data_IF_365884613487
#
_entry.id   IF_365884613487
#
_cell.length_a   1.000
_cell.length_b   1.000
_cell.length_c   1.000
_cell.angle_alpha   90.00
_cell.angle_beta   90.00
_cell.angle_gamma   90.00
#
_symmetry.space_group_name_H-M   'P 1'
#
loop_
_entity.id
_entity.type
_entity.pdbx_description
1 polymer ?
#
# COMPACT_ATOMS: atom_id res chain seq x y z
N UNK A 1 -6.60 3.71 28.41
CA UNK A 1 -7.53 3.56 27.07
C UNK A 1 -6.33 3.09 25.94
N UNK A 2 -6.88 2.29 25.01
CA UNK A 2 -6.31 2.02 23.80
C UNK A 2 -7.27 2.71 22.53
N UNK A 3 -5.90 3.38 21.85
CA UNK A 3 -6.68 3.70 20.44
C UNK A 3 -6.45 3.07 19.38
N UNK A 4 -7.92 2.89 18.57
CA UNK A 4 -7.41 1.89 17.50
C UNK A 4 -7.20 3.14 16.07
N UNK A 5 -6.36 2.34 15.28
CA UNK A 5 -6.21 2.96 13.80
C UNK A 5 -5.89 1.78 12.67
N UNK A 6 -6.60 2.32 11.55
CA UNK A 6 -6.83 1.11 10.68
C UNK A 6 -5.65 1.12 9.55
N UNK A 7 -5.05 1.92 9.59
CA UNK A 7 -4.03 2.48 8.38
C UNK A 7 -2.81 2.90 9.19
N UNK A 8 -1.48 2.12 8.64
CA UNK A 8 -0.33 2.77 8.73
C UNK A 8 0.17 4.31 8.98
N UNK A 9 0.04 4.70 7.67
CA UNK A 9 -0.41 6.30 8.10
C UNK A 9 -1.01 6.75 9.18
N UNK A 10 -2.19 6.30 9.32
CA UNK A 10 -3.08 7.06 10.64
C UNK A 10 -2.16 6.88 12.00
N UNK A 11 -1.22 5.40 11.85
CA UNK A 11 -1.13 5.45 13.17
C UNK A 11 -0.03 6.30 13.27
N UNK A 12 0.98 7.05 12.36
CA UNK A 12 2.33 7.94 12.10
C UNK A 12 1.26 9.31 12.91
N UNK A 13 0.39 9.74 12.15
CA UNK A 13 -0.12 10.63 11.42
C UNK A 13 -0.96 11.26 13.03
N UNK A 14 -1.48 10.52 13.64
CA UNK A 14 -2.36 10.57 14.75
C UNK A 14 -1.17 10.92 16.13
N UNK A 15 -0.13 9.91 16.33
CA UNK A 15 0.82 10.69 17.45
C UNK A 15 1.18 12.39 16.83
N UNK A 16 1.87 12.09 15.62
CA UNK A 16 2.30 13.54 15.17
C UNK A 16 1.53 14.84 15.57
N UNK A 17 0.12 14.55 15.00
CA UNK A 17 -0.97 15.64 15.16
C UNK A 17 -1.14 15.91 16.66
N UNK A 18 -1.10 15.13 17.62
CA UNK A 18 -1.21 15.62 18.61
C UNK A 18 0.04 16.24 19.35
N UNK A 19 1.33 15.79 18.96
CA UNK A 19 2.48 16.50 19.08
C UNK A 19 2.45 17.83 18.60
N UNK A 20 2.31 18.26 17.69
CA UNK A 20 1.88 19.81 17.23
C UNK A 20 0.82 20.49 17.78
N UNK A 21 -0.64 20.08 18.13
CA UNK A 21 -1.16 20.05 18.86
C UNK A 21 -1.20 20.71 20.53
N UNK A 22 -0.49 19.62 21.37
CA UNK A 22 0.24 20.02 22.75
C UNK A 22 1.16 21.57 22.56
N UNK A 23 1.89 21.12 21.37
CA UNK A 23 2.88 22.96 21.61
C UNK A 23 2.28 23.84 21.01
N UNK A 24 0.75 23.79 20.31
CA UNK A 24 -0.08 25.02 19.93
C UNK A 24 -0.65 25.49 21.82
N UNK A 25 -0.96 24.09 22.10
CA UNK A 25 -1.75 24.15 24.00
C UNK A 25 -1.16 24.91 24.99
N UNK A 26 0.54 24.83 24.68
CA UNK A 26 1.17 25.07 25.45
C UNK A 26 1.52 26.78 25.37
N UNK A 27 1.74 27.07 23.94
CA UNK A 27 2.06 28.47 23.87
C UNK A 27 0.74 29.30 24.33
N UNK A 28 -0.81 28.18 23.65
CA UNK A 28 -1.91 29.16 24.37
C UNK A 28 -1.45 29.75 25.75
N UNK A 29 -1.36 28.45 26.58
CA UNK A 29 -1.50 27.94 27.94
C UNK A 29 -0.45 29.26 28.76
N UNK A 30 0.85 29.32 28.40
CA UNK A 30 1.73 30.15 28.70
C UNK A 30 1.47 31.87 28.30
N UNK A 31 0.48 32.21 26.85
CA UNK A 31 0.49 33.00 26.64
C UNK A 31 -0.72 34.01 27.61
N UNK A 32 -1.42 32.57 28.26
CA UNK A 32 -2.90 33.13 29.56
C UNK A 32 -3.86 33.36 28.03
N UNK A 33 -4.07 33.08 26.88
CA UNK A 33 -5.00 33.23 25.85
C UNK A 33 -6.24 32.48 25.79
N UNK A 34 -6.11 31.38 26.79
CA UNK A 34 -7.04 30.53 26.85
C UNK A 34 -8.07 31.47 28.20
N UNK A 35 -7.53 32.53 28.65
CA UNK A 35 -8.66 33.58 29.63
C UNK A 35 -9.59 34.56 28.59
N UNK A 36 -8.97 34.31 27.21
CA UNK A 36 -9.64 35.83 26.56
C UNK A 36 -11.07 35.10 26.28
N UNK A 37 -11.53 34.11 25.77
CA UNK A 37 -13.31 33.60 25.83
C UNK A 37 -13.55 34.09 27.66
N UNK A 38 -13.12 34.06 28.47
CA UNK A 38 -14.11 34.28 29.87
C UNK A 38 -14.11 35.19 29.62
N UNK A 39 -12.68 36.54 29.31
CA UNK A 39 -12.79 37.75 29.49
C UNK A 39 -13.88 38.34 28.74
N UNK A 40 -14.22 37.58 27.57
CA UNK A 40 -15.57 38.04 26.76
C UNK A 40 -16.95 37.79 27.11
N UNK A 41 -16.71 36.79 28.06
CA UNK A 41 -18.20 36.43 28.48
C UNK A 41 -18.36 37.52 29.56
N UNK A 42 -17.46 38.14 30.37
CA UNK A 42 -17.66 39.01 31.34
C UNK A 42 -18.43 39.87 31.05
N UNK A 43 -17.36 40.92 29.96
CA UNK A 43 -17.69 41.77 29.52
C UNK A 43 -19.33 41.92 28.34
N UNK A 44 -19.38 40.77 27.52
CA UNK A 44 -20.42 40.07 27.05
C UNK A 44 -21.54 40.54 28.09
N UNK A 45 -22.09 39.89 28.76
CA UNK A 45 -22.78 40.16 29.83
C UNK A 45 -22.88 41.05 30.75
N UNK A 46 -21.84 42.37 31.09
CA UNK A 46 -21.87 43.03 31.63
C UNK A 46 -22.42 44.31 31.08
N UNK A 47 -21.94 44.33 29.77
CA UNK A 47 -22.47 45.14 28.68
C UNK A 47 -24.40 45.03 28.15
N UNK A 48 -24.83 43.89 28.63
CA UNK A 48 -25.95 43.54 28.04
C UNK A 48 -26.76 43.77 29.09
N UNK A 49 -26.48 43.91 30.44
CA UNK A 49 -27.07 44.08 31.94
C UNK A 49 -27.05 45.80 31.67
N UNK A 50 -26.19 46.23 31.42
CA UNK A 50 -26.37 47.76 31.43
C UNK A 50 -27.51 48.20 30.21
N UNK A 51 -27.59 47.40 28.94
CA UNK A 51 -28.50 47.84 28.30
C UNK A 51 -30.08 47.06 28.49
N UNK A 52 -30.14 46.52 29.33
CA UNK A 52 -31.71 46.23 30.44
C UNK A 52 -32.38 47.66 30.76
N UNK A 53 -33.69 47.42 31.03
CA UNK A 53 -34.60 48.65 31.61
C UNK A 53 -34.78 48.49 32.79
N UNK A 54 -35.42 49.40 33.61
CA UNK A 54 -35.20 49.40 35.18
C UNK A 54 -36.46 48.19 35.39
N UNK A 55 -37.32 47.31 34.62
CA UNK A 55 -38.09 46.55 34.89
C UNK A 55 -37.38 45.09 35.44
N UNK A 56 -36.67 44.82 35.08
CA UNK A 56 -35.76 43.58 35.07
C UNK A 56 -34.97 43.22 37.11
N UNK A 57 -35.41 44.45 37.75
CA UNK A 57 -35.17 44.10 39.61
C UNK A 57 -33.33 44.86 39.25
N UNK A 58 -32.97 43.63 40.79
CA UNK A 58 -31.29 43.93 40.92
C UNK A 58 -30.64 43.78 39.75
N UNK A 59 -29.75 44.79 38.98
CA UNK A 59 -29.07 44.62 38.13
C UNK A 59 -27.62 43.60 38.18
N UNK A 60 -27.27 43.88 39.70
CA UNK A 60 -25.95 43.35 40.41
C UNK A 60 -26.26 42.07 40.78
N UNK A 61 -27.22 41.60 41.52
CA UNK A 61 -27.40 39.79 41.72
C UNK A 61 -27.64 38.90 40.28
N UNK A 62 -28.25 39.99 39.24
CA UNK A 62 -28.81 39.68 38.05
C UNK A 62 -27.53 39.18 37.26
N UNK A 63 -27.06 39.59 36.75
CA UNK A 63 -25.57 40.23 35.77
C UNK A 63 -24.33 39.00 37.03
N UNK A 64 -24.33 38.84 38.37
CA UNK A 64 -23.50 37.77 38.96
C UNK A 64 -23.91 36.19 38.66
N UNK A 65 -25.33 36.34 38.75
CA UNK A 65 -25.85 34.87 38.43
C UNK A 65 -25.65 33.76 36.93
N UNK A 66 -25.57 35.32 36.14
CA UNK A 66 -25.56 35.26 34.44
C UNK A 66 -24.21 34.67 33.97
N UNK A 67 -23.09 35.88 34.93
CA UNK A 67 -21.61 35.57 34.35
C UNK A 67 -21.14 33.84 35.16
N UNK A 68 -21.62 33.63 36.24
CA UNK A 68 -21.45 32.56 37.02
C UNK A 68 -21.66 31.00 36.07
N UNK A 69 -22.74 31.28 35.53
CA UNK A 69 -23.37 30.11 34.60
C UNK A 69 -22.59 30.03 33.44
N UNK A 70 -22.65 30.82 33.31
CA UNK A 70 -21.98 31.10 31.48
C UNK A 70 -19.95 30.83 31.78
N UNK A 71 -19.09 31.25 33.06
CA UNK A 71 -18.25 30.50 33.17
C UNK A 71 -18.03 29.51 33.27
N UNK A 72 -18.84 28.77 34.10
CA UNK A 72 -18.92 27.50 34.26
C UNK A 72 -19.61 26.31 33.52
N UNK A 73 -20.47 26.69 32.31
CA UNK A 73 -20.18 25.78 30.98
C UNK A 73 -19.01 26.68 30.18
N UNK A 74 -18.38 27.88 30.32
CA UNK A 74 -17.25 27.57 29.19
C UNK A 74 -16.24 26.72 29.66
N UNK A 75 -15.35 26.85 31.59
CA UNK A 75 -14.89 25.97 31.99
C UNK A 75 -15.46 24.57 31.57
N UNK A 76 -15.56 24.10 31.81
CA UNK A 76 -16.31 22.50 31.01
C UNK A 76 -15.94 22.70 29.78
N UNK A 77 -16.19 23.63 28.83
CA UNK A 77 -16.05 23.54 27.62
C UNK A 77 -14.18 23.45 27.06
N UNK A 78 -13.93 23.93 28.18
CA UNK A 78 -12.06 24.52 28.15
C UNK A 78 -11.62 23.17 28.32
N UNK A 79 -12.08 22.48 29.86
CA UNK A 79 -11.76 21.58 30.53
C UNK A 79 -11.66 20.15 29.74
N UNK A 80 -12.84 19.82 28.98
CA UNK A 80 -12.97 18.71 28.56
C UNK A 80 -12.73 18.70 26.49
N UNK A 81 -12.74 20.17 26.27
CA UNK A 81 -12.25 20.09 24.35
C UNK A 81 -11.22 20.28 24.49
N UNK A 82 -10.44 21.26 25.41
CA UNK A 82 -9.07 21.95 24.75
C UNK A 82 -8.14 21.13 25.78
N UNK A 83 -8.23 21.29 26.95
CA UNK A 83 -7.23 20.59 27.94
C UNK A 83 -6.67 19.14 27.48
N UNK A 84 -5.29 19.25 27.76
CA UNK A 84 -5.26 17.82 27.17
C UNK A 84 -4.77 16.57 28.06
N UNK A 85 -5.27 15.70 28.40
CA UNK A 85 -5.51 14.91 29.56
C UNK A 85 -4.93 13.28 29.41
N UNK A 86 -5.57 13.08 27.81
CA UNK A 86 -5.37 11.58 28.01
C UNK A 86 -4.42 11.37 27.15
N UNK A 87 -3.14 10.08 27.19
CA UNK A 87 -1.73 9.89 27.26
C UNK A 87 -2.24 9.19 25.75
N UNK A 88 -1.25 9.81 24.76
CA UNK A 88 -1.27 9.34 23.36
C UNK A 88 0.41 8.81 22.82
N UNK A 89 0.68 7.39 22.57
CA UNK A 89 1.90 7.10 22.42
C UNK A 89 1.71 5.58 21.48
N UNK A 90 3.10 5.25 20.89
CA UNK A 90 2.73 3.97 20.11
C UNK A 90 2.49 3.07 21.06
N UNK A 91 2.86 3.10 22.33
CA UNK A 91 2.03 1.87 23.27
C UNK A 91 0.78 1.85 23.43
N UNK A 92 0.18 3.18 23.36
CA UNK A 92 -1.39 3.40 23.97
C UNK A 92 -1.93 3.27 22.09
N UNK A 93 -1.54 2.85 21.30
CA UNK A 93 -2.10 3.16 20.03
C UNK A 93 -1.86 1.35 19.68
N UNK A 94 -3.08 1.47 19.30
CA UNK A 94 -2.98 -0.10 18.53
C UNK A 94 -3.54 -0.80 17.33
N UNK A 95 -2.97 -1.13 16.28
CA UNK A 95 -3.30 -1.35 14.73
C UNK A 95 -4.48 -2.28 14.37
N UNK A 96 -5.62 -2.29 14.36
CA UNK A 96 -6.00 -3.22 14.42
C UNK A 96 -6.49 -3.61 12.67
N UNK A 97 -5.63 -5.14 13.20
CA UNK A 97 -5.85 -6.07 11.37
C UNK A 97 -6.63 -6.85 11.23
N UNK A 98 -8.02 -7.06 12.43
CA UNK A 98 -9.32 -8.29 12.17
C UNK A 98 -9.66 -8.32 10.90
N UNK A 99 -10.05 -7.07 9.85
CA UNK A 99 -10.81 -7.15 8.86
C UNK A 99 -10.05 -7.45 7.46
N UNK A 100 -8.90 -6.74 8.11
CA UNK A 100 -7.41 -7.21 6.47
C UNK A 100 -7.39 -8.70 6.65
N UNK A 101 -7.56 -9.58 7.61
CA UNK A 101 -6.75 -11.15 8.02
C UNK A 101 -8.70 -11.61 7.50
N UNK A 102 -9.89 -11.13 7.60
CA UNK A 102 -10.92 -11.80 7.25
C UNK A 102 -11.17 -11.64 5.42
N UNK A 103 -11.13 -10.18 4.72
CA UNK A 103 -11.06 -10.25 3.80
C UNK A 103 -10.11 -11.29 3.30
N UNK A 104 -8.77 -11.79 3.61
CA UNK A 104 -7.41 -12.24 2.84
C UNK A 104 -6.93 -11.27 2.28
N UNK A 105 -6.91 -9.38 2.69
CA UNK A 105 -6.13 -8.42 2.22
C UNK A 105 -4.89 -8.39 2.88
N UNK A 106 -3.61 -8.08 2.06
CA UNK A 106 -2.79 -7.93 3.15
C UNK A 106 -2.55 -6.17 3.16
N UNK A 107 -2.63 -6.06 4.14
CA UNK A 107 -2.54 -4.52 5.20
C UNK A 107 -0.83 -4.71 5.80
N UNK A 108 -0.17 -4.03 5.42
CA UNK A 108 1.41 -3.83 5.87
C UNK A 108 1.40 -3.14 7.42
N UNK A 109 2.15 -3.94 8.36
CA UNK A 109 2.37 -3.90 9.65
C UNK A 109 2.96 -2.21 9.37
N UNK A 110 2.81 -1.29 10.72
CA UNK A 110 3.37 -0.27 10.22
C UNK A 110 4.97 -0.36 10.60
N UNK A 111 5.26 -1.29 10.93
CA UNK A 111 6.87 -1.69 11.25
C UNK A 111 7.53 -2.11 9.88
N UNK A 112 7.09 -2.46 8.80
CA UNK A 112 7.33 -3.38 7.86
C UNK A 112 7.08 -2.47 6.67
N UNK A 113 6.68 -1.09 6.96
CA UNK A 113 6.60 -0.28 5.88
C UNK A 113 7.74 0.59 6.13
N UNK A 114 8.24 1.45 4.71
CA UNK A 114 9.65 2.42 5.00
C UNK A 114 9.07 3.50 5.59
N UNK A 115 8.15 3.94 6.45
CA UNK A 115 7.85 5.03 7.09
C UNK A 115 8.22 4.64 8.36
N UNK A 116 8.81 3.37 9.15
CA UNK A 116 9.36 3.03 10.51
C UNK A 116 10.81 3.69 10.55
N UNK A 117 11.50 3.92 9.48
CA UNK A 117 12.92 4.39 9.67
C UNK A 117 12.99 6.15 9.16
N UNK A 118 11.69 6.60 9.11
CA UNK A 118 11.17 8.03 9.28
C UNK A 118 10.83 8.44 10.51
N UNK A 119 9.30 7.74 11.37
CA UNK A 119 8.57 7.82 12.47
C UNK A 119 10.04 7.01 14.05
N UNK A 120 10.68 6.15 13.60
CA UNK A 120 11.44 5.66 14.73
C UNK A 120 12.07 6.94 15.50
N UNK A 121 12.01 7.87 14.63
CA UNK A 121 12.90 9.54 15.36
C UNK A 121 12.13 10.13 16.49
N UNK A 122 10.22 9.87 15.94
CA UNK A 122 9.38 10.16 16.92
C UNK A 122 9.54 9.34 18.48
N UNK A 123 10.14 8.34 18.22
CA UNK A 123 9.94 7.21 19.43
C UNK A 123 10.43 7.47 20.64
N UNK A 124 10.54 8.85 20.77
CA UNK A 124 10.75 9.23 22.76
C UNK A 124 9.48 9.97 23.14
N UNK A 125 8.65 10.67 22.05
CA UNK A 125 7.66 12.22 22.49
C UNK A 125 6.15 11.22 22.34
N UNK A 126 5.68 11.29 23.86
CA UNK A 126 3.76 10.96 23.99
C UNK A 126 3.69 12.37 23.56
N UNK A 127 2.47 12.64 23.34
CA UNK A 127 1.33 13.63 23.25
C UNK A 127 0.37 13.20 24.28
N UNK A 128 -0.69 14.24 24.10
CA UNK A 128 -1.93 14.11 25.11
C UNK A 128 -2.73 14.33 24.32
N UNK A 129 -4.32 13.96 24.13
CA UNK A 129 -5.87 14.95 23.55
C UNK A 129 -6.59 14.94 24.93
N UNK A 130 -7.13 16.04 24.82
CA UNK A 130 -8.32 16.21 25.44
C UNK A 130 -9.54 15.19 25.26
N UNK A 131 -10.18 15.21 26.28
CA UNK A 131 -11.09 13.44 26.44
C UNK A 131 -12.12 14.03 25.45
N UNK A 132 -12.88 15.25 24.82
CA UNK A 132 -13.71 14.60 23.55
C UNK A 132 -12.86 14.53 22.77
N UNK A 133 -11.51 14.71 22.40
CA UNK A 133 -11.48 14.17 20.93
C UNK A 133 -11.12 12.59 21.16
N UNK A 134 -10.18 12.09 22.81
CA UNK A 134 -10.29 10.96 22.78
C UNK A 134 -11.67 10.12 22.22
N UNK A 135 -12.91 10.70 23.05
CA UNK A 135 -14.44 9.91 23.14
C UNK A 135 -14.49 9.97 21.32
N UNK A 136 -14.31 11.14 20.35
CA UNK A 136 -14.96 11.18 19.17
C UNK A 136 -13.74 10.63 18.31
N UNK A 137 -12.78 10.38 18.75
CA UNK A 137 -11.36 9.33 18.09
C UNK A 137 -11.92 7.89 17.90
N UNK A 138 -12.47 7.70 19.25
CA UNK A 138 -13.08 5.99 19.33
C UNK A 138 -14.73 5.77 18.77
N UNK A 139 -14.97 6.87 19.11
CA UNK A 139 -16.63 6.45 18.31
C UNK A 139 -16.67 6.74 16.78
N UNK A 140 -15.61 7.61 16.06
CA UNK A 140 -15.43 7.41 14.97
C UNK A 140 -14.81 6.39 14.05
N UNK A 141 -13.90 5.56 14.87
CA UNK A 141 -13.07 4.22 14.86
C UNK A 141 -14.47 3.00 14.57
N UNK A 142 -15.27 3.48 15.47
CA UNK A 142 -16.39 1.97 15.88
C UNK A 142 -17.58 2.45 15.15
N UNK A 143 -17.42 3.66 14.52
CA UNK A 143 -18.50 3.64 12.96
C UNK A 143 -17.45 3.60 12.10
N UNK A 144 -16.25 3.40 11.66
CA UNK A 144 -16.13 3.24 10.12
C UNK A 144 -15.98 1.95 10.26
N UNK A 145 -15.33 1.22 11.23
CA UNK A 145 -15.05 -0.22 11.40
C UNK A 145 -16.40 -1.04 11.15
N UNK A 146 -17.63 -0.59 11.51
CA UNK A 146 -18.64 -1.20 11.50
C UNK A 146 -19.20 -1.24 10.17
N UNK A 147 -18.72 0.14 9.52
CA UNK A 147 -19.38 0.17 8.24
C UNK A 147 -18.46 -0.36 7.45
N UNK A 148 -17.42 -0.52 7.37
CA UNK A 148 -16.63 -1.29 6.63
C UNK A 148 -16.57 -2.95 6.80
N UNK A 149 -17.49 -3.32 7.89
CA UNK A 149 -17.55 -4.46 7.99
C UNK A 149 -18.96 -5.04 7.51
N UNK A 150 -19.90 -4.15 7.00
CA UNK A 150 -21.10 -4.30 6.34
C UNK A 150 -20.53 -4.85 4.80
N UNK A 151 -19.30 -4.31 3.95
CA UNK A 151 -18.60 -4.32 2.88
C UNK A 151 -18.54 -5.78 2.32
N UNK A 152 -19.00 -6.29 1.32
CA UNK A 152 -18.70 -8.02 1.74
C UNK A 152 -17.43 -7.97 0.79
N UNK A 153 -16.07 -8.63 1.42
CA UNK A 153 -14.98 -8.98 1.20
C UNK A 153 -15.30 -9.81 -0.73
N UNK A 154 -14.20 -8.56 -1.58
CA UNK A 154 -14.08 -8.97 -2.91
C UNK A 154 -12.54 -9.00 -3.32
N UNK A 155 -12.59 -10.08 -4.41
CA UNK A 155 -10.76 -10.34 -4.93
C UNK A 155 -10.58 -8.55 -5.36
N UNK A 156 -9.94 -7.23 -4.89
CA UNK A 156 -9.88 -6.33 -5.89
C UNK A 156 -8.46 -7.00 -6.94
N UNK A 157 -8.76 -7.25 -8.27
CA UNK A 157 -7.99 -7.47 -8.87
C UNK A 157 -6.71 -6.32 -9.70
N UNK A 158 -6.93 -5.21 -8.76
CA UNK A 158 -6.20 -4.02 -8.89
C UNK A 158 -5.31 -4.66 -7.45
N UNK A 159 -5.34 -4.89 -6.67
CA UNK A 159 -4.42 -5.30 -5.51
C UNK A 159 -3.94 -6.26 -6.17
N UNK A 160 -3.72 -7.38 -6.64
CA UNK A 160 -3.10 -8.74 -7.15
C UNK A 160 -2.10 -7.98 -8.33
N UNK A 161 -2.86 -7.14 -9.24
CA UNK A 161 -1.77 -5.97 -9.91
C UNK A 161 -0.78 -5.64 -9.49
N UNK A 162 -1.06 -5.05 -8.05
CA UNK A 162 -0.14 -3.61 -7.04
C UNK A 162 0.79 -4.94 -6.36
N UNK A 163 -0.02 -5.93 -6.07
CA UNK A 163 1.17 -7.11 -5.31
C UNK A 163 2.47 -7.64 -6.58
N UNK A 164 1.72 -8.10 -7.77
CA UNK A 164 3.03 -8.43 -8.46
C UNK A 164 3.80 -7.07 -9.29
N UNK A 165 3.57 -6.12 -9.05
CA UNK A 165 4.25 -5.11 -9.73
C UNK A 165 5.02 -4.96 -8.75
N UNK A 166 4.84 -5.36 -7.43
CA UNK A 166 6.12 -4.99 -6.44
C UNK A 166 7.04 -6.15 -6.07
N UNK A 167 6.71 -7.19 -6.45
CA UNK A 167 7.61 -8.04 -6.65
C UNK A 167 8.54 -8.06 -7.51
N UNK A 168 9.69 -7.90 -7.17
CA UNK A 168 11.04 -7.59 -7.61
C UNK A 168 11.94 -8.72 -7.70
N UNK A 169 12.66 -9.04 -8.74
CA UNK A 169 13.22 -10.13 -8.96
C UNK A 169 14.49 -9.64 -7.79
N UNK A 170 15.04 -10.52 -6.62
CA UNK A 170 15.52 -9.97 -5.80
C UNK A 170 17.28 -10.92 -6.22
N UNK A 171 17.41 -11.83 -7.49
CA UNK A 171 18.51 -12.34 -7.93
C UNK A 171 18.90 -11.46 -8.70
N UNK A 172 19.73 -10.49 -8.62
CA UNK A 172 20.92 -9.53 -9.61
C UNK A 172 20.90 -9.98 -11.13
N UNK A 173 21.64 -11.49 -10.89
CA UNK A 173 22.04 -12.37 -11.97
C UNK A 173 20.70 -12.76 -13.01
N UNK A 174 19.74 -13.38 -12.15
CA UNK A 174 18.35 -13.71 -12.76
C UNK A 174 18.01 -12.69 -13.90
N UNK A 175 18.28 -11.61 -13.09
CA UNK A 175 17.61 -10.23 -13.64
C UNK A 175 18.31 -10.19 -15.10
N UNK A 176 19.88 -10.19 -14.60
CA UNK A 176 20.60 -9.60 -16.13
C UNK A 176 20.38 -11.20 -17.24
N UNK A 177 20.51 -12.17 -16.77
CA UNK A 177 20.15 -13.14 -17.59
C UNK A 177 18.54 -13.54 -18.24
N UNK A 178 17.68 -12.57 -17.58
CA UNK A 178 16.53 -12.22 -18.52
C UNK A 178 16.52 -11.26 -19.60
N UNK A 179 17.44 -10.03 -19.11
CA UNK A 179 17.89 -9.07 -19.82
C UNK A 179 18.57 -9.71 -21.19
N UNK A 180 19.27 -10.57 -21.14
CA UNK A 180 20.06 -11.15 -21.83
C UNK A 180 19.16 -12.13 -22.62
N UNK A 181 18.11 -12.66 -22.45
CA UNK A 181 17.58 -13.78 -23.11
C UNK A 181 16.44 -13.28 -23.75
N UNK A 182 16.53 -11.78 -23.00
CA UNK A 182 14.86 -10.71 -24.21
C UNK A 182 16.00 -10.43 -25.11
N UNK A 183 17.02 -9.87 -25.38
CA UNK A 183 18.32 -9.65 -26.39
C UNK A 183 18.30 -10.27 -26.79
N UNK A 184 19.08 -11.67 -26.72
CA UNK A 184 19.48 -12.68 -28.02
C UNK A 184 18.35 -13.48 -28.52
N UNK A 185 16.93 -13.42 -27.86
CA UNK A 185 16.02 -14.73 -28.48
C UNK A 185 14.60 -14.14 -28.95
N UNK A 186 14.12 -13.17 -27.72
CA UNK A 186 13.10 -12.97 -27.72
C UNK A 186 12.67 -11.27 -28.71
N UNK A 187 14.11 -10.44 -28.82
CA UNK A 187 13.87 -9.64 -29.76
C UNK A 187 14.21 -9.97 -31.27
N UNK A 188 15.14 -10.53 -31.74
CA UNK A 188 15.20 -11.03 -33.08
C UNK A 188 14.47 -11.95 -33.21
N UNK A 189 13.42 -12.63 -32.44
CA UNK A 189 12.37 -13.89 -32.96
C UNK A 189 11.34 -12.58 -33.03
N UNK A 190 10.90 -11.79 -32.32
CA UNK A 190 9.58 -11.13 -32.43
C UNK A 190 10.14 -9.80 -33.79
N UNK A 191 10.84 -9.49 -34.04
CA UNK A 191 11.61 -8.97 -35.00
C UNK A 191 11.13 -9.58 -36.26
N UNK A 192 11.74 -11.08 -36.23
CA UNK A 192 11.73 -11.80 -37.41
C UNK A 192 10.21 -12.16 -37.69
N UNK A 193 9.32 -12.17 -36.86
CA UNK A 193 7.78 -12.39 -36.94
C UNK A 193 7.13 -11.11 -37.92
N UNK A 194 7.76 -10.10 -37.24
CA UNK A 194 7.29 -8.69 -38.06
C UNK A 194 7.63 -8.27 -39.29
N UNK A 195 9.06 -8.84 -39.90
CA UNK A 195 9.23 -8.72 -40.77
C UNK A 195 8.82 -10.05 -42.05
N UNK A 196 9.14 -11.16 -41.73
CA UNK A 196 8.17 -12.40 -42.52
C UNK A 196 6.41 -12.52 -42.23
N UNK A 197 6.23 -11.44 -41.44
CA UNK A 197 4.38 -11.43 -42.08
C UNK A 197 3.97 -9.69 -42.56
N UNK A 198 4.19 -9.44 -43.29
CA UNK A 198 3.50 -8.02 -43.40
C UNK A 198 2.11 -7.93 -43.67
N UNK A 199 1.50 -9.40 -43.55
CA UNK A 199 -0.12 -9.47 -43.03
C UNK A 199 -0.06 -10.69 -42.09
N UNK A 200 -0.01 -10.31 -40.98
CA UNK A 200 -1.02 -11.03 -39.79
C UNK A 200 -1.86 -11.39 -39.76
N UNK A 201 -2.64 -11.41 -40.78
CA UNK A 201 -4.57 -11.89 -41.18
C UNK A 201 -5.24 -11.47 -40.06
N UNK A 202 -6.58 -12.08 -39.98
CA UNK A 202 -7.43 -11.97 -39.09
C UNK A 202 -6.76 -12.35 -37.55
N UNK A 203 -5.46 -13.44 -37.36
CA UNK A 203 -4.77 -13.33 -36.38
C UNK A 203 -3.98 -12.64 -35.56
N UNK A 204 -3.43 -11.32 -36.58
CA UNK A 204 -2.93 -10.18 -36.17
C UNK A 204 -3.85 -9.06 -34.88
N UNK A 205 -4.75 -9.10 -35.66
CA UNK A 205 -6.25 -8.56 -35.24
C UNK A 205 -7.04 -9.00 -33.80
N UNK A 206 -6.59 -10.18 -33.80
CA UNK A 206 -7.39 -10.80 -32.58
C UNK A 206 -6.44 -10.27 -30.99
N UNK A 207 -6.49 -9.83 -30.22
CA UNK A 207 -6.36 -9.19 -29.09
C UNK A 207 -5.54 -10.01 -28.22
N UNK A 208 -5.91 -11.53 -28.13
CA UNK A 208 -5.28 -12.60 -27.37
C UNK A 208 -4.23 -12.88 -27.93
N UNK A 209 -4.50 -12.97 -29.06
CA UNK A 209 -2.59 -13.42 -29.70
C UNK A 209 -1.58 -12.38 -29.66
N UNK A 210 -2.21 -11.36 -29.84
CA UNK A 210 -1.40 -9.71 -29.66
C UNK A 210 -0.93 -9.53 -27.57
N UNK A 211 -1.89 -10.02 -26.99
CA UNK A 211 -1.51 -10.48 -25.54
C UNK A 211 -0.24 -11.35 -25.60
N UNK A 212 -0.58 -12.75 -25.69
CA UNK A 212 0.42 -13.92 -26.16
C UNK A 212 1.69 -13.34 -26.63
N UNK A 213 2.15 -12.44 -27.33
CA UNK A 213 3.46 -11.97 -28.58
C UNK A 213 3.97 -11.14 -27.41
N UNK A 214 3.55 -10.22 -26.74
CA UNK A 214 4.05 -9.22 -25.25
C UNK A 214 4.72 -9.84 -24.31
N UNK A 215 5.07 -11.21 -24.29
CA UNK A 215 5.47 -11.62 -23.24
C UNK A 215 6.76 -12.65 -23.81
N UNK A 216 8.07 -12.64 -22.60
CA UNK A 216 9.34 -13.34 -23.48
C UNK A 216 9.25 -15.08 -23.27
N UNK A 217 8.15 -15.52 -22.60
CA UNK A 217 7.86 -16.78 -22.76
C UNK A 217 6.64 -17.28 -23.49
N UNK A 218 5.99 -16.41 -24.86
CA UNK A 218 5.09 -16.64 -25.41
C UNK A 218 5.29 -17.85 -26.07
N UNK A 219 4.22 -18.97 -25.69
CA UNK A 219 3.84 -20.06 -26.21
C UNK A 219 3.98 -20.47 -27.84
N UNK A 220 3.34 -19.23 -28.62
CA UNK A 220 3.80 -19.22 -30.02
C UNK A 220 5.27 -19.30 -30.64
N UNK A 221 6.01 -18.52 -29.97
CA UNK A 221 7.82 -17.94 -30.02
C UNK A 221 8.10 -19.68 -30.00
N UNK A 222 7.51 -20.68 -28.71
CA UNK A 222 8.22 -21.35 -28.25
C UNK A 222 7.74 -23.10 -29.38
N UNK A 223 6.75 -22.64 -29.43
CA UNK A 223 6.40 -23.93 -30.15
C UNK A 223 6.14 -24.02 -31.88
N UNK A 224 6.51 -22.71 -32.58
CA UNK A 224 6.30 -22.42 -34.23
C UNK A 224 7.93 -22.36 -34.44
N UNK A 225 7.82 -22.91 -35.40
CA UNK A 225 9.62 -23.36 -36.10
C UNK A 225 9.86 -22.12 -36.76
N UNK A 226 10.97 -21.58 -36.75
CA UNK A 226 12.23 -20.29 -36.97
C UNK A 226 11.81 -19.21 -36.18
N UNK A 227 12.01 -19.55 -34.68
CA UNK A 227 11.87 -18.67 -33.92
C UNK A 227 12.79 -19.00 -32.79
N UNK A 228 12.24 -19.59 -31.45
CA UNK A 228 13.21 -20.11 -30.41
C UNK A 228 13.73 -21.23 -30.66
N UNK A 229 13.15 -22.30 -31.40
CA UNK A 229 14.16 -23.16 -31.99
C UNK A 229 15.47 -23.09 -32.95
N UNK A 230 15.49 -21.48 -33.61
CA UNK A 230 16.77 -21.22 -34.28
C UNK A 230 17.84 -20.38 -33.52
N UNK A 231 17.10 -19.46 -32.71
CA UNK A 231 18.42 -18.63 -31.75
C UNK A 231 18.93 -19.29 -30.79
N UNK A 232 19.94 -18.61 -30.54
CA UNK A 232 20.42 -19.57 -29.31
C UNK A 232 21.31 -18.38 -28.54
N UNK A 233 22.19 -18.50 -27.45
CA UNK A 233 22.51 -17.51 -26.47
C UNK A 233 23.51 -16.69 -27.20
N UNK A 234 23.77 -15.91 -27.12
CA UNK A 234 25.48 -15.32 -27.69
C UNK A 234 26.09 -15.49 -26.53
N UNK A 235 26.17 -15.53 -25.21
CA UNK A 235 27.07 -15.57 -24.02
C UNK A 235 27.12 -17.30 -23.63
N UNK A 236 28.17 -17.88 -23.48
CA UNK A 236 28.37 -18.82 -22.70
C UNK A 236 27.23 -19.26 -21.31
N UNK A 237 26.69 -20.14 -21.17
CA UNK A 237 26.22 -20.45 -19.87
C UNK A 237 26.61 -21.45 -19.11
N UNK A 238 27.06 -21.11 -17.64
CA UNK A 238 27.69 -22.17 -17.80
C UNK A 238 26.66 -23.83 -17.09
N UNK A 239 25.45 -23.37 -16.69
CA UNK A 239 24.59 -24.48 -17.01
C UNK A 239 24.09 -25.29 -17.84
N UNK A 240 24.60 -24.85 -19.14
CA UNK A 240 24.51 -26.01 -19.95
C UNK A 240 25.81 -26.38 -20.39
N UNK A 241 26.34 -27.44 -20.76
CA UNK A 241 27.70 -27.80 -21.22
C UNK A 241 27.70 -27.87 -22.78
N UNK A 242 28.85 -27.07 -22.82
CA UNK A 242 29.46 -27.19 -24.23
C UNK A 242 29.30 -28.19 -25.26
N UNK A 243 28.08 -28.36 -26.33
CA UNK A 243 28.11 -29.22 -27.24
C UNK A 243 29.06 -29.04 -28.45
N UNK A 244 29.87 -30.13 -29.08
CA UNK A 244 30.44 -29.86 -30.60
C UNK A 244 29.23 -30.40 -31.50
N UNK A 245 28.04 -30.15 -31.25
CA UNK A 245 27.06 -30.56 -32.13
C UNK A 245 26.47 -29.49 -32.79
N UNK A 246 25.64 -28.72 -31.31
CA UNK A 246 25.03 -27.08 -31.34
C UNK A 246 26.12 -26.11 -31.45
N UNK A 247 27.02 -26.00 -30.94
CA UNK A 247 27.98 -24.64 -30.59
C UNK A 247 28.89 -24.80 -31.33
N UNK A 248 29.00 -24.93 -32.77
CA UNK A 248 29.80 -25.57 -34.00
C UNK A 248 29.75 -23.88 -34.20
N UNK A 249 31.11 -23.34 -33.67
CA UNK A 249 32.27 -22.29 -34.26
C UNK A 249 32.33 -21.67 -33.57
N UNK A 250 31.63 -21.19 -32.32
CA UNK A 250 31.17 -20.76 -30.68
C UNK A 250 32.51 -20.47 -29.90
N UNK A 251 33.29 -20.21 -29.42
CA UNK A 251 34.64 -20.03 -28.86
C UNK A 251 34.07 -20.60 -27.41
N UNK A 252 34.84 -22.61 -27.35
CA UNK A 252 34.86 -22.91 -25.82
C UNK A 252 35.40 -22.61 -24.73
N UNK A 253 34.74 -22.05 -23.94
CA UNK A 253 35.43 -21.20 -22.74
C UNK A 253 35.90 -22.21 -21.36
N UNK A 254 37.08 -21.72 -20.48
CA UNK A 254 37.48 -22.60 -19.32
C UNK A 254 36.32 -23.12 -18.79
N UNK A 255 35.71 -22.42 -18.38
CA UNK A 255 34.23 -23.13 -17.77
C UNK A 255 33.15 -23.87 -18.14
N UNK A 256 33.43 -24.40 -19.26
CA UNK A 256 32.73 -25.31 -19.99
C UNK A 256 31.22 -25.44 -20.49
N UNK A 257 30.91 -23.98 -20.30
CA UNK A 257 29.34 -23.55 -20.57
C UNK A 257 29.18 -23.34 -22.00
N UNK A 258 28.12 -23.99 -22.58
CA UNK A 258 27.95 -23.64 -23.99
C UNK A 258 26.66 -22.71 -24.44
N UNK A 259 26.01 -23.00 -25.50
CA UNK A 259 25.45 -22.11 -26.17
C UNK A 259 24.00 -22.70 -26.27
N UNK A 260 23.13 -22.55 -25.29
CA UNK A 260 21.26 -23.28 -25.10
C UNK A 260 21.04 -22.46 -26.11
N UNK A 261 19.79 -23.45 -27.23
CA UNK A 261 19.04 -22.75 -28.03
C UNK A 261 18.29 -21.97 -27.43
N UNK A 262 17.53 -21.07 -27.42
CA UNK A 262 16.51 -20.38 -26.51
C UNK A 262 14.89 -21.26 -26.29
N UNK A 263 14.83 -22.08 -27.04
CA UNK A 263 13.36 -23.22 -26.50
C UNK A 263 14.65 -23.61 -25.51
N UNK A 264 15.19 -24.15 -25.70
CA UNK A 264 16.24 -25.14 -24.18
C UNK A 264 16.11 -24.11 -23.14
N UNK A 265 16.98 -22.83 -23.28
CA UNK A 265 17.22 -21.93 -22.03
C UNK A 265 16.12 -21.66 -21.43
N UNK A 266 14.76 -21.36 -22.12
CA UNK A 266 13.70 -21.06 -21.64
C UNK A 266 13.01 -22.55 -20.91
N UNK A 267 12.96 -24.09 -21.61
CA UNK A 267 11.90 -24.76 -21.03
C UNK A 267 12.38 -25.80 -20.50
N UNK A 268 13.84 -25.55 -20.39
CA UNK A 268 14.40 -27.18 -19.77
C UNK A 268 14.09 -27.00 -18.44
N UNK A 269 13.79 -28.28 -17.41
CA UNK A 269 13.17 -28.66 -16.55
C UNK A 269 14.42 -27.84 -15.39
N UNK A 270 14.10 -27.54 -14.25
CA UNK A 270 15.28 -27.62 -13.18
C UNK A 270 16.42 -26.56 -13.79
N UNK A 271 16.95 -26.12 -14.69
CA UNK A 271 17.88 -25.21 -15.13
C UNK A 271 17.06 -23.92 -16.21
N UNK A 272 16.32 -24.41 -16.76
CA UNK A 272 15.57 -23.39 -18.18
C UNK A 272 15.06 -22.22 -16.84
N UNK A 273 14.96 -20.77 -17.72
CA UNK A 273 14.43 -18.76 -17.07
C UNK A 273 12.88 -19.65 -16.15
N UNK A 274 12.12 -20.41 -17.27
CA UNK A 274 10.57 -20.78 -17.00
C UNK A 274 11.07 -20.76 -14.70
N UNK A 275 11.40 -21.75 -14.84
CA UNK A 275 11.21 -22.70 -13.37
C UNK A 275 11.75 -21.36 -12.59
N UNK A 276 13.42 -21.14 -13.11
CA UNK A 276 13.89 -20.15 -11.43
C UNK A 276 13.22 -18.85 -11.79
N UNK A 277 12.51 -18.28 -12.82
CA UNK A 277 11.58 -17.16 -12.48
C UNK A 277 10.04 -17.39 -11.51
N UNK A 278 9.54 -18.68 -11.54
CA UNK A 278 8.69 -19.02 -10.88
C UNK A 278 9.18 -19.54 -9.66
N UNK A 279 10.40 -19.67 -8.86
CA UNK A 279 10.83 -19.84 -7.60
C UNK A 279 10.86 -18.39 -6.84
N UNK A 280 11.47 -17.47 -7.80
CA UNK A 280 11.29 -16.26 -7.26
C UNK A 280 9.97 -15.36 -7.13
N UNK A 281 8.62 -16.24 -7.09
CA UNK A 281 7.23 -15.99 -7.23
C UNK A 281 7.54 -16.27 -5.67
N UNK A 282 6.80 -15.50 -4.88
CA UNK A 282 6.63 -16.10 -3.07
C UNK A 282 5.06 -17.17 -3.92
N UNK A 283 4.95 -18.16 -2.69
CA UNK A 283 3.98 -19.34 -2.35
C UNK A 283 2.57 -18.67 -2.28
N UNK A 284 2.70 -18.14 -1.79
CA UNK A 284 1.53 -17.11 -1.39
C UNK A 284 0.68 -16.44 -2.45
N UNK A 285 1.73 -15.32 -2.83
CA UNK A 285 0.85 -14.91 -4.31
C UNK A 285 -0.06 -15.85 -4.96
N UNK A 286 1.59 -17.46 -5.84
CA UNK A 286 0.65 -18.14 -6.44
C UNK A 286 0.09 -18.94 -6.25
N UNK A 287 -0.54 -18.80 -4.30
CA UNK A 287 -1.85 -19.19 -4.56
C UNK A 287 -2.73 -18.52 -4.29
N UNK A 288 -2.66 -17.43 -4.17
CA UNK A 288 -3.87 -16.39 -4.78
C UNK A 288 -4.15 -16.09 -6.09
N UNK A 289 -2.97 -16.38 -7.14
CA UNK A 289 -3.07 -16.02 -8.64
C UNK A 289 -3.62 -17.41 -9.28
N UNK A 290 -3.47 -18.43 -8.46
CA UNK A 290 -4.09 -20.05 -8.90
C UNK A 290 -5.78 -20.27 -8.32
N UNK A 291 -5.94 -19.23 -7.43
CA UNK A 291 -7.36 -19.65 -6.86
C UNK A 291 -8.22 -18.51 -7.45
N UNK A 292 -7.93 -17.30 -7.97
CA UNK A 292 -8.09 -16.07 -9.12
C UNK A 292 -8.51 -17.51 -10.52
N UNK A 293 -7.72 -17.88 -10.90
CA UNK A 293 -7.64 -18.75 -11.84
C UNK A 293 -8.83 -19.76 -12.60
N UNK A 294 -9.00 -20.48 -11.33
CA UNK A 294 -9.80 -21.21 -10.63
C UNK A 294 -11.27 -20.57 -10.46
N UNK A 295 -11.49 -19.43 -10.12
CA UNK A 295 -12.78 -18.64 -9.82
C UNK A 295 -13.01 -18.17 -11.67
N UNK A 296 -11.78 -17.60 -12.35
CA UNK A 296 -11.87 -17.15 -13.45
C UNK A 296 -12.73 -18.61 -14.60
N UNK A 297 -12.19 -19.23 -14.13
CA UNK A 297 -12.24 -20.72 -14.80
C UNK A 297 -13.80 -21.05 -14.76
N UNK A 298 -13.95 -21.14 -13.69
CA UNK A 298 -15.57 -21.53 -13.27
C UNK A 298 -16.59 -20.94 -13.75
N UNK A 299 -16.12 -19.60 -13.80
CA UNK A 299 -17.11 -18.63 -14.75
C UNK A 299 -17.85 -18.40 -16.04
N UNK A 300 -16.55 -19.12 -16.96
CA UNK A 300 -16.46 -19.31 -18.24
C UNK A 300 -17.14 -20.29 -18.48
N UNK A 301 -17.46 -21.45 -17.28
CA UNK A 301 -18.36 -22.68 -17.49
C UNK A 301 -19.62 -22.46 -17.13
N UNK A 302 -20.13 -21.57 -16.10
CA UNK A 302 -21.72 -20.93 -16.13
C UNK A 302 -22.49 -19.98 -17.18
N UNK A 303 -21.47 -19.99 -18.47
CA UNK A 303 -22.17 -18.75 -19.29
C UNK A 303 -22.25 -19.80 -20.71
N UNK A 304 -22.02 -21.01 -20.84
CA UNK A 304 -22.39 -22.01 -21.67
C UNK A 304 -23.59 -22.93 -21.44
#
# INVERSE_FOLDING_TARGET
MTLYTNDYLEYYLTLVGWIINNGIWAMISDTGLFALPFCIIVIREWLKVRGEGADEGNKGVLSLARIETNIYVGYIVVAFFAVPAVNVSFDTLAFDQSRAQQCQYNLPKPTDTGWNTTFSSLAGKSAQMPMWWALMHALSKGLTSGAVAAIPCGTDLRQVRMEVSNTKINNPLLAQEIGDFTHDCYGPSRARLFMRQPELGAQGNDPRFAKELSWIGSHYLLNTSGYYDTDYSKTPRASWPYSASRDVGLPQVSGGGGYPTCKQWWSDSGVGLRDRIKAQVSPDLMTKMLGWAKWAAAKTECNT
#
